data_IF_294270544743
#
_entry.id   IF_294270544743
#
_cell.length_a   1.000
_cell.length_b   1.000
_cell.length_c   1.000
_cell.angle_alpha   90.00
_cell.angle_beta   90.00
_cell.angle_gamma   90.00
#
_symmetry.space_group_name_H-M   'P 1'
#
loop_
_entity.id
_entity.type
_entity.pdbx_description
1 polymer ?
#
# COMPACT_ATOMS: atom_id res chain seq x y z
N UNK A 1 17.89 -54.64 23.52
CA UNK A 1 16.65 -54.04 22.43
C UNK A 1 17.26 -52.60 22.55
N UNK A 2 17.07 -52.10 20.99
CA UNK A 2 17.12 -50.51 20.87
C UNK A 2 16.04 -49.82 21.32
N UNK A 3 16.72 -48.73 22.97
CA UNK A 3 15.15 -47.76 23.28
C UNK A 3 15.55 -46.32 22.86
N UNK A 4 14.45 -45.50 22.44
CA UNK A 4 14.50 -44.81 22.00
C UNK A 4 13.93 -43.11 22.93
N UNK A 5 15.01 -42.51 23.37
CA UNK A 5 14.87 -41.10 24.87
C UNK A 5 14.87 -40.08 23.66
N UNK A 6 14.06 -39.53 24.18
CA UNK A 6 13.12 -38.23 23.98
C UNK A 6 13.35 -37.18 24.68
N UNK A 7 14.44 -36.04 24.48
CA UNK A 7 14.22 -35.19 25.53
C UNK A 7 13.72 -34.11 25.12
N UNK A 8 12.68 -33.59 25.55
CA UNK A 8 12.12 -32.30 25.25
C UNK A 8 12.69 -30.79 26.31
N UNK A 9 12.68 -29.70 25.20
CA UNK A 9 13.49 -28.69 26.13
C UNK A 9 13.16 -28.24 27.44
N UNK A 10 12.24 -29.07 28.39
CA UNK A 10 11.65 -28.56 29.94
C UNK A 10 11.29 -29.97 30.89
N UNK A 11 12.28 -31.07 30.77
CA UNK A 11 12.89 -31.87 31.96
C UNK A 11 12.01 -33.34 32.04
N UNK A 12 10.67 -33.71 31.19
CA UNK A 12 10.07 -34.84 31.30
C UNK A 12 10.18 -35.36 30.34
N UNK A 13 10.82 -37.34 30.37
CA UNK A 13 11.57 -37.80 29.56
C UNK A 13 9.68 -39.08 29.44
N UNK A 14 9.84 -39.19 28.09
CA UNK A 14 8.77 -40.27 27.84
C UNK A 14 10.01 -41.23 26.92
N UNK A 15 9.67 -42.99 27.09
CA UNK A 15 10.61 -43.79 26.49
C UNK A 15 9.50 -44.87 25.96
N UNK A 16 9.94 -45.24 24.76
CA UNK A 16 9.45 -45.82 24.10
C UNK A 16 9.62 -46.72 23.34
N UNK A 17 9.45 -48.43 23.64
CA UNK A 17 10.26 -49.39 23.05
C UNK A 17 9.24 -49.83 21.57
N UNK A 18 10.56 -49.32 20.43
CA UNK A 18 10.09 -49.56 18.99
C UNK A 18 11.12 -50.47 18.15
N UNK A 19 10.59 -51.80 18.32
CA UNK A 19 11.23 -52.46 17.49
C UNK A 19 11.84 -52.15 16.26
N UNK A 20 13.27 -52.47 15.76
CA UNK A 20 13.94 -52.28 14.59
C UNK A 20 13.37 -52.58 13.41
N UNK A 21 12.82 -53.92 13.41
CA UNK A 21 12.48 -54.41 12.78
C UNK A 21 10.88 -54.01 11.66
N UNK A 22 10.07 -53.31 13.00
CA UNK A 22 9.00 -52.49 12.47
C UNK A 22 9.25 -50.78 11.32
N UNK A 23 10.00 -50.46 12.23
CA UNK A 23 10.72 -49.32 12.03
C UNK A 23 11.08 -49.52 10.09
N UNK A 24 12.00 -50.42 9.46
CA UNK A 24 11.94 -51.26 8.40
C UNK A 24 10.65 -51.56 7.85
N UNK A 25 9.79 -52.02 8.00
CA UNK A 25 8.32 -52.43 7.62
C UNK A 25 7.46 -50.69 7.15
N UNK A 26 7.64 -50.38 8.15
CA UNK A 26 7.55 -48.29 8.09
C UNK A 26 8.08 -47.85 6.96
N UNK A 27 8.87 -47.72 6.08
CA UNK A 27 9.57 -47.56 5.24
C UNK A 27 9.45 -48.44 3.96
N UNK A 28 9.11 -49.84 4.08
CA UNK A 28 8.65 -50.53 2.51
C UNK A 28 7.61 -50.12 2.43
N UNK A 29 6.86 -49.73 3.42
CA UNK A 29 5.29 -49.33 3.34
C UNK A 29 4.64 -48.05 2.57
N UNK A 30 5.98 -47.12 2.56
CA UNK A 30 6.21 -46.27 1.92
C UNK A 30 6.69 -46.08 0.15
N UNK A 31 7.11 -47.19 -0.10
CA UNK A 31 7.42 -47.19 -1.47
C UNK A 31 7.15 -48.79 -1.95
N UNK A 32 6.41 -48.73 -3.23
CA UNK A 32 6.25 -50.12 -3.93
C UNK A 32 7.31 -50.88 -5.27
N UNK A 33 8.42 -50.33 -4.14
CA UNK A 33 9.10 -50.94 -5.31
C UNK A 33 10.47 -51.61 -4.47
N UNK A 34 10.39 -53.20 -4.18
CA UNK A 34 11.40 -54.36 -3.46
C UNK A 34 12.88 -54.02 -4.23
N UNK A 35 13.05 -53.53 -5.80
CA UNK A 35 14.01 -53.91 -6.19
C UNK A 35 15.24 -52.70 -5.78
N UNK A 36 14.44 -51.43 -5.07
CA UNK A 36 15.41 -50.20 -4.49
C UNK A 36 16.21 -50.64 -3.42
N UNK A 37 15.35 -51.30 -2.90
CA UNK A 37 16.30 -51.15 -0.98
C UNK A 37 17.35 -52.34 -1.38
N UNK A 38 18.71 -52.35 -1.58
CA UNK A 38 20.03 -52.93 -2.08
C UNK A 38 19.75 -52.96 0.05
N UNK A 39 20.68 -54.28 0.53
CA UNK A 39 20.29 -54.34 1.68
C UNK A 39 20.81 -53.51 3.04
N UNK A 40 20.05 -53.28 3.89
CA UNK A 40 20.13 -52.87 5.08
C UNK A 40 21.01 -53.40 5.93
N UNK A 41 22.34 -53.31 5.63
CA UNK A 41 23.51 -54.30 6.32
C UNK A 41 25.02 -53.16 5.80
N UNK A 42 24.96 -52.99 4.58
CA UNK A 42 26.14 -52.04 4.22
C UNK A 42 25.74 -51.24 2.79
N UNK A 43 25.83 -50.11 3.09
CA UNK A 43 25.02 -48.64 2.61
C UNK A 43 25.73 -48.89 1.07
N UNK A 44 24.61 -48.68 -0.49
CA UNK A 44 25.01 -47.29 -1.23
C UNK A 44 23.88 -47.24 -1.56
N UNK A 45 23.35 -45.94 -1.80
CA UNK A 45 22.02 -45.28 -2.40
C UNK A 45 22.49 -43.97 -3.35
N UNK A 46 22.15 -44.25 -5.04
CA UNK A 46 22.26 -43.73 -6.12
C UNK A 46 20.82 -43.03 -6.45
N UNK A 47 20.76 -41.16 -6.44
CA UNK A 47 19.90 -41.05 -7.11
C UNK A 47 19.44 -40.05 -8.90
N UNK A 48 18.85 -40.99 -9.21
CA UNK A 48 18.66 -39.99 -10.65
C UNK A 48 17.26 -39.54 -10.71
N UNK A 49 16.69 -38.06 -11.27
CA UNK A 49 15.74 -37.44 -12.05
C UNK A 49 14.52 -37.59 -10.80
N UNK A 50 13.84 -36.16 -10.73
CA UNK A 50 13.48 -35.78 -9.62
C UNK A 50 11.96 -35.30 -10.15
N UNK A 51 10.83 -35.41 -9.70
CA UNK A 51 9.54 -35.12 -9.80
C UNK A 51 8.89 -34.47 -8.72
N UNK A 52 8.00 -34.44 -8.19
CA UNK A 52 7.45 -33.09 -7.28
C UNK A 52 6.57 -33.66 -6.32
N UNK A 53 6.73 -33.53 -4.98
CA UNK A 53 6.18 -34.18 -3.98
C UNK A 53 6.97 -35.32 -3.31
N UNK A 54 7.92 -35.35 -3.29
CA UNK A 54 9.50 -35.83 -2.27
C UNK A 54 9.84 -35.56 -0.95
N UNK A 55 10.38 -36.55 0.01
CA UNK A 55 10.65 -35.74 1.73
C UNK A 55 12.48 -36.13 1.64
N UNK A 56 12.92 -35.60 1.48
CA UNK A 56 14.29 -35.72 1.98
C UNK A 56 14.61 -36.00 3.11
N UNK A 57 15.44 -37.61 3.16
CA UNK A 57 16.27 -37.84 4.60
C UNK A 57 17.86 -37.42 4.31
N UNK A 58 18.01 -36.67 5.43
CA UNK A 58 19.81 -36.50 5.56
C UNK A 58 20.21 -37.27 6.76
N UNK A 59 21.21 -38.44 6.35
CA UNK A 59 22.20 -39.04 7.11
C UNK A 59 22.92 -38.35 7.18
N UNK A 60 23.89 -38.23 8.37
CA UNK A 60 24.76 -37.76 8.94
C UNK A 60 25.55 -38.57 9.61
N UNK A 61 26.77 -39.46 9.37
CA UNK A 61 27.89 -40.23 9.99
C UNK A 61 28.70 -39.33 10.65
N UNK A 62 28.75 -40.08 12.08
CA UNK A 62 30.09 -39.03 13.00
C UNK A 62 31.24 -38.86 12.60
N UNK A 63 31.45 -39.68 11.11
CA UNK A 63 32.91 -38.90 10.05
C UNK A 63 33.03 -37.24 9.51
N UNK A 64 32.06 -37.25 9.49
CA UNK A 64 31.18 -36.02 8.98
C UNK A 64 30.55 -35.73 7.88
N UNK A 65 30.68 -36.91 6.88
CA UNK A 65 30.23 -37.79 5.86
C UNK A 65 28.94 -37.55 6.26
N UNK A 66 27.95 -36.41 4.94
CA UNK A 66 26.76 -36.21 4.77
C UNK A 66 26.44 -37.25 3.48
N UNK A 67 25.04 -38.16 3.78
CA UNK A 67 24.09 -38.63 2.82
C UNK A 67 22.90 -38.16 2.24
N UNK A 68 22.00 -37.62 1.58
CA UNK A 68 20.55 -37.23 1.45
C UNK A 68 19.98 -38.12 0.12
N UNK A 69 19.03 -38.72 1.02
CA UNK A 69 18.26 -39.35 0.42
C UNK A 69 16.64 -38.80 0.05
N UNK A 70 15.73 -38.69 -1.13
CA UNK A 70 15.01 -38.15 -1.19
C UNK A 70 14.12 -39.64 -1.58
N UNK A 71 13.05 -39.71 -1.21
CA UNK A 71 12.05 -40.38 -1.35
C UNK A 71 10.81 -39.75 -1.72
N UNK A 72 10.53 -40.67 -3.39
CA UNK A 72 9.15 -40.07 -3.86
C UNK A 72 7.88 -41.07 -2.55
N UNK A 73 7.10 -39.58 -2.48
CA UNK A 73 5.92 -40.09 -1.45
C UNK A 73 4.61 -39.45 -2.54
N UNK A 74 3.95 -39.83 -3.57
CA UNK A 74 2.64 -39.40 -4.09
C UNK A 74 1.70 -39.60 -3.02
N UNK A 75 0.77 -38.71 -2.63
CA UNK A 75 -0.34 -38.61 -2.09
C UNK A 75 -0.59 -39.50 -0.78
N UNK A 76 0.47 -40.00 0.11
CA UNK A 76 0.37 -40.60 1.29
C UNK A 76 1.04 -39.57 2.66
N UNK A 77 1.42 -37.97 1.93
CA UNK A 77 1.71 -37.19 2.99
C UNK A 77 0.58 -36.60 4.31
N UNK A 78 -0.56 -36.99 4.21
CA UNK A 78 -1.45 -37.17 5.40
C UNK A 78 -1.30 -38.62 6.16
N UNK A 79 -1.05 -39.28 5.34
CA UNK A 79 -1.07 -40.43 6.51
C UNK A 79 0.45 -40.47 7.14
N UNK A 80 1.27 -40.08 6.46
CA UNK A 80 2.41 -39.89 7.28
C UNK A 80 2.56 -38.88 8.48
N UNK A 81 1.55 -37.73 8.23
CA UNK A 81 1.29 -36.62 9.17
C UNK A 81 0.49 -37.28 9.85
N UNK A 82 -1.01 -38.41 9.91
CA UNK A 82 -1.56 -39.08 10.85
C UNK A 82 -0.58 -39.84 12.05
N UNK A 83 -0.09 -40.64 11.36
CA UNK A 83 1.08 -41.76 12.25
C UNK A 83 1.76 -41.03 13.05
N UNK A 84 2.14 -39.94 12.62
CA UNK A 84 3.28 -39.05 13.59
C UNK A 84 2.71 -38.36 14.03
N UNK A 85 1.13 -37.75 13.95
CA UNK A 85 0.74 -36.89 14.86
C UNK A 85 -0.12 -38.38 15.86
N UNK A 86 -0.48 -39.30 15.97
CA UNK A 86 -0.50 -40.06 16.67
C UNK A 86 0.19 -40.78 18.01
N UNK A 87 1.52 -40.75 17.37
CA UNK A 87 2.63 -40.97 18.25
C UNK A 87 3.43 -39.64 18.93
N UNK A 88 2.53 -38.35 18.78
CA UNK A 88 3.04 -36.83 19.52
C UNK A 88 2.27 -36.24 18.89
N UNK A 89 1.48 -35.62 20.42
CA UNK A 89 0.67 -34.46 20.61
C UNK A 89 1.23 -32.98 20.89
N UNK A 90 2.37 -32.89 20.23
CA UNK A 90 3.03 -31.28 20.13
C UNK A 90 3.07 -30.67 18.75
N UNK A 91 3.46 -29.91 18.54
CA UNK A 91 3.84 -28.93 17.46
C UNK A 91 5.07 -29.37 16.46
N UNK A 92 4.95 -29.57 15.32
CA UNK A 92 5.30 -30.61 14.64
C UNK A 92 6.58 -29.66 13.63
N UNK A 93 6.85 -28.54 13.98
CA UNK A 93 8.46 -28.30 13.26
C UNK A 93 9.41 -28.67 13.26
N UNK A 94 9.97 -30.19 14.24
CA UNK A 94 11.05 -30.22 13.70
C UNK A 94 10.81 -31.65 14.71
N UNK A 95 11.65 -32.80 14.32
CA UNK A 95 11.17 -34.14 14.79
C UNK A 95 12.51 -34.31 15.33
N UNK A 96 13.63 -34.77 16.11
CA UNK A 96 15.08 -34.92 16.13
C UNK A 96 14.89 -36.50 16.65
N UNK A 97 15.29 -37.52 16.04
CA UNK A 97 15.65 -39.27 16.67
C UNK A 97 16.94 -39.21 17.02
N UNK A 98 17.02 -39.25 18.27
CA UNK A 98 18.60 -39.98 18.27
C UNK A 98 18.50 -41.54 18.81
N UNK A 99 19.06 -42.54 18.07
CA UNK A 99 19.21 -43.83 18.83
C UNK A 99 20.36 -44.34 19.28
N UNK A 100 20.46 -44.67 20.30
CA UNK A 100 21.70 -45.41 20.87
C UNK A 100 22.75 -46.14 19.58
N UNK A 101 23.74 -46.27 19.35
CA UNK A 101 24.36 -46.84 18.05
C UNK A 101 25.69 -45.84 17.48
N UNK A 102 26.42 -46.18 16.93
CA UNK A 102 27.72 -45.68 16.78
C UNK A 102 27.53 -44.66 15.25
N UNK A 103 25.86 -44.13 15.37
CA UNK A 103 25.66 -43.22 14.30
C UNK A 103 24.81 -41.69 14.47
N UNK A 104 23.95 -40.78 13.98
CA UNK A 104 23.20 -39.75 14.08
C UNK A 104 22.71 -39.80 13.12
N UNK A 105 21.25 -40.06 13.39
CA UNK A 105 20.03 -39.51 12.00
C UNK A 105 19.49 -38.62 12.74
N UNK A 106 19.64 -38.02 11.51
CA UNK A 106 19.08 -36.46 11.72
C UNK A 106 17.69 -36.16 10.44
N UNK A 107 16.21 -36.58 10.66
CA UNK A 107 15.65 -36.60 9.95
C UNK A 107 15.04 -35.21 9.85
N UNK A 108 15.03 -34.37 8.94
CA UNK A 108 14.56 -33.39 8.98
C UNK A 108 13.00 -33.49 7.85
N UNK A 109 11.82 -33.29 8.75
CA UNK A 109 10.82 -33.26 7.67
C UNK A 109 10.19 -31.74 7.84
N UNK A 110 10.38 -31.72 6.76
CA UNK A 110 9.82 -30.05 6.05
C UNK A 110 8.27 -29.97 5.52
N UNK A 111 7.49 -30.17 6.16
CA UNK A 111 6.12 -30.02 6.10
C UNK A 111 6.08 -28.78 5.17
N UNK A 112 6.15 -28.08 4.07
CA UNK A 112 5.73 -27.19 3.21
C UNK A 112 4.15 -26.92 3.98
N UNK A 113 3.44 -26.01 4.17
CA UNK A 113 2.19 -25.48 4.82
C UNK A 113 1.58 -25.23 3.12
N UNK A 114 1.44 -26.34 3.28
CA UNK A 114 0.05 -26.23 1.89
C UNK A 114 -1.48 -26.88 2.37
N UNK A 115 -1.94 -25.90 3.71
CA UNK A 115 -3.25 -26.02 4.76
C UNK A 115 -3.94 -24.49 3.56
N UNK A 116 -4.32 -23.97 2.67
CA UNK A 116 -4.60 -22.94 1.72
C UNK A 116 -4.50 -23.02 -0.07
N UNK A 117 -4.56 -23.25 0.16
CA UNK A 117 -4.19 -23.27 -2.05
C UNK A 117 -5.29 -24.38 -2.45
N UNK A 118 -6.58 -23.63 -3.26
CA UNK A 118 -7.67 -24.53 -4.01
C UNK A 118 -6.58 -24.57 -5.18
N UNK A 119 -6.65 -25.86 -5.30
CA UNK A 119 -6.12 -27.18 -6.42
C UNK A 119 -6.01 -26.68 -7.33
N UNK A 120 -6.16 -25.71 -8.20
CA UNK A 120 -6.01 -25.81 -9.56
C UNK A 120 -4.98 -24.06 -9.82
N UNK A 121 -4.34 -23.71 -8.78
CA UNK A 121 -3.83 -22.11 -9.32
C UNK A 121 -2.37 -22.16 -9.85
N UNK A 122 -1.74 -23.59 -10.27
CA UNK A 122 -0.39 -23.78 -10.40
C UNK A 122 0.03 -22.11 -10.92
N UNK A 123 -0.53 -21.59 -11.98
CA UNK A 123 0.02 -19.96 -11.93
C UNK A 123 0.93 -19.23 -11.54
N UNK A 124 0.35 -19.18 -10.30
CA UNK A 124 0.86 -18.18 -9.14
C UNK A 124 2.21 -19.19 -8.89
N UNK A 125 2.69 -19.86 -9.09
CA UNK A 125 3.89 -20.92 -8.70
C UNK A 125 4.75 -20.71 -9.55
N UNK A 126 4.26 -20.20 -10.52
CA UNK A 126 5.11 -20.22 -12.15
C UNK A 126 5.48 -18.99 -12.11
N UNK A 127 4.42 -17.78 -12.05
CA UNK A 127 4.72 -15.76 -11.75
C UNK A 127 4.00 -15.72 -11.07
N UNK A 128 4.49 -15.61 -9.52
CA UNK A 128 4.11 -14.84 -8.40
C UNK A 128 3.92 -13.42 -8.34
N UNK A 129 4.69 -12.83 -9.57
CA UNK A 129 4.64 -10.86 -9.91
C UNK A 129 3.34 -11.01 -10.30
N UNK A 130 3.35 -11.22 -11.60
CA UNK A 130 1.93 -11.39 -12.61
C UNK A 130 0.69 -11.55 -11.53
N UNK A 131 0.90 -12.99 -11.12
CA UNK A 131 -0.43 -13.09 -9.94
C UNK A 131 -0.70 -12.04 -9.25
N UNK A 132 0.43 -11.44 -8.21
CA UNK A 132 0.05 -10.48 -7.37
C UNK A 132 -0.41 -9.44 -7.97
N UNK A 133 0.01 -8.63 -9.21
CA UNK A 133 -0.59 -8.01 -9.86
C UNK A 133 -2.59 -7.98 -10.25
N UNK A 134 -2.87 -9.12 -11.03
CA UNK A 134 -3.91 -9.56 -11.16
C UNK A 134 -5.02 -9.55 -10.17
N UNK A 135 -4.80 -10.08 -9.01
CA UNK A 135 -5.36 -10.18 -7.78
C UNK A 135 -5.22 -8.63 -7.17
N UNK A 136 -4.34 -7.95 -7.36
CA UNK A 136 -4.48 -6.71 -6.70
C UNK A 136 -5.58 -5.56 -7.50
N UNK A 137 -5.46 -5.85 -8.63
CA UNK A 137 -6.37 -5.40 -9.63
C UNK A 137 -7.80 -5.75 -9.39
N UNK A 138 -7.96 -7.16 -9.22
CA UNK A 138 -9.54 -7.87 -9.22
C UNK A 138 -9.99 -7.06 -8.06
N UNK A 139 -9.23 -7.68 -6.46
CA UNK A 139 -9.04 -6.45 -5.35
C UNK A 139 -9.84 -4.94 -5.66
N UNK A 140 -8.45 -4.32 -6.24
CA UNK A 140 -9.02 -3.08 -6.28
C UNK A 140 -10.51 -2.60 -7.40
N UNK A 141 -10.49 -3.79 -8.36
CA UNK A 141 -12.11 -3.30 -9.03
C UNK A 141 -13.19 -3.93 -8.48
N UNK A 142 -12.86 -4.78 -7.48
CA UNK A 142 -14.33 -5.38 -6.94
C UNK A 142 -14.94 -4.05 -5.40
N UNK A 143 -13.81 -3.56 -4.99
CA UNK A 143 -13.84 -3.33 -3.87
C UNK A 143 -13.98 -1.53 -4.04
N UNK A 144 -13.89 -1.15 -5.43
CA UNK A 144 -13.90 0.11 -5.49
C UNK A 144 -15.42 -0.16 -6.59
N UNK A 145 -16.04 -1.06 -7.20
CA UNK A 145 -17.34 -1.04 -7.53
C UNK A 145 -18.05 -1.05 -6.59
N UNK A 146 -17.84 -2.22 -5.77
CA UNK A 146 -18.99 -2.24 -4.37
C UNK A 146 -18.78 -1.07 -4.01
N UNK A 147 -17.76 -0.17 -3.50
CA UNK A 147 -18.10 1.14 -2.18
C UNK A 147 -18.86 2.43 -4.03
N UNK A 148 -18.80 2.16 -5.18
CA UNK A 148 -19.59 3.15 -6.35
C UNK A 148 -21.00 2.33 -5.96
N UNK A 149 -21.21 1.13 -5.59
CA UNK A 149 -22.60 0.88 -5.73
C UNK A 149 -23.31 1.42 -4.55
N UNK A 150 -22.83 0.90 -3.38
CA UNK A 150 -22.95 2.13 -2.30
C UNK A 150 -23.44 2.99 -2.18
N UNK A 151 -22.42 3.86 -2.68
CA UNK A 151 -22.45 5.30 -2.74
C UNK A 151 -23.10 6.07 -3.59
N UNK A 152 -23.54 5.36 -4.91
CA UNK A 152 -24.58 5.41 -6.12
C UNK A 152 -26.07 5.40 -5.41
N UNK A 153 -26.35 3.91 -4.75
CA UNK A 153 -27.63 3.95 -3.73
C UNK A 153 -27.81 4.47 -2.82
N UNK A 154 -26.87 4.89 -2.12
CA UNK A 154 -27.91 5.69 -0.82
C UNK A 154 -27.11 6.89 -0.77
N UNK A 155 -26.49 7.20 -2.29
CA UNK A 155 -26.48 8.98 -2.70
C UNK A 155 -25.20 9.57 -1.18
N UNK A 156 -24.07 8.67 -0.97
CA UNK A 156 -23.37 9.08 -0.12
C UNK A 156 -22.11 8.89 -0.67
N UNK A 157 -21.78 10.22 -0.62
CA UNK A 157 -20.15 10.90 -0.93
C UNK A 157 -19.03 11.01 0.05
N UNK A 158 -19.41 10.81 1.74
CA UNK A 158 -18.35 9.76 2.63
C UNK A 158 -17.45 9.72 2.48
N UNK A 159 -18.23 8.54 1.57
CA UNK A 159 -17.20 6.80 2.01
C UNK A 159 -16.09 6.83 0.19
N UNK A 160 -16.62 8.02 -0.11
CA UNK A 160 -15.23 7.77 -1.65
C UNK A 160 -13.33 8.10 -1.24
N UNK A 161 -13.49 9.21 -0.18
CA UNK A 161 -11.83 9.34 0.51
C UNK A 161 -11.78 8.01 1.36
N UNK A 162 -12.63 7.36 2.09
CA UNK A 162 -12.41 6.08 2.85
C UNK A 162 -11.90 5.26 1.97
N UNK A 163 -12.84 5.19 0.97
CA UNK A 163 -12.52 3.47 -0.12
C UNK A 163 -10.87 3.49 -0.74
N UNK A 164 -10.97 4.70 -1.37
CA UNK A 164 -9.50 4.82 -1.91
C UNK A 164 -8.63 4.58 -0.55
N UNK A 165 -8.30 5.09 0.86
CA UNK A 165 -7.15 4.72 1.51
C UNK A 165 -6.97 3.33 1.92
N UNK A 166 -8.70 2.94 2.22
CA UNK A 166 -8.53 1.73 2.80
C UNK A 166 -8.15 0.48 1.54
N UNK A 167 -8.49 0.88 0.29
CA UNK A 167 -8.26 -0.03 -0.72
C UNK A 167 -6.63 -0.20 -0.93
N UNK A 168 -5.54 0.88 -1.02
CA UNK A 168 -4.09 0.99 -0.20
C UNK A 168 -3.08 0.11 0.78
N UNK A 169 -4.37 -0.02 1.85
CA UNK A 169 -4.00 -0.72 3.29
C UNK A 169 -4.17 -2.15 2.32
N UNK A 170 -5.74 -2.12 2.27
CA UNK A 170 -5.89 -3.54 1.58
C UNK A 170 -4.63 -4.58 0.94
N UNK A 171 -4.34 -3.51 0.48
CA UNK A 171 -3.37 -4.13 -1.26
C UNK A 171 -2.00 -4.14 -0.25
N UNK A 172 -1.51 -3.43 0.30
CA UNK A 172 -0.68 -3.45 0.91
C UNK A 172 -0.32 -5.01 2.09
N UNK A 173 -1.43 -4.98 2.58
CA UNK A 173 -1.66 -6.49 4.19
C UNK A 173 -1.97 -7.69 2.97
N UNK A 174 -2.84 -7.67 1.79
CA UNK A 174 -2.49 -8.71 0.95
C UNK A 174 -1.73 -9.13 0.27
N UNK A 175 -1.07 -8.06 -0.06
CA UNK A 175 0.34 -8.80 -0.75
C UNK A 175 1.54 -9.15 0.12
N UNK A 176 1.33 -8.68 1.37
CA UNK A 176 2.85 -9.21 2.53
C UNK A 176 2.37 -10.48 2.50
N UNK A 177 0.50 -11.22 2.91
CA UNK A 177 0.37 -12.29 3.19
C UNK A 177 0.69 -13.25 2.09
N UNK A 178 0.37 -13.08 1.04
CA UNK A 178 0.97 -13.72 -0.02
C UNK A 178 2.20 -13.79 -0.94
N UNK A 179 3.38 -13.18 0.08
CA UNK A 179 4.91 -13.59 0.16
C UNK A 179 5.12 -15.02 0.68
N UNK A 180 5.91 -15.22 -0.32
CA UNK A 180 6.52 -17.08 0.08
C UNK A 180 7.37 -16.76 1.36
N UNK A 181 8.14 -15.40 0.95
CA UNK A 181 9.27 -15.04 1.94
C UNK A 181 9.00 -13.73 2.68
N UNK A 182 8.62 -13.54 3.70
CA UNK A 182 8.35 -12.67 4.71
C UNK A 182 9.86 -11.88 5.28
N UNK A 183 10.15 -10.89 5.09
CA UNK A 183 11.65 -10.31 5.04
C UNK A 183 11.59 -8.78 5.71
N UNK A 184 12.11 -8.09 6.66
CA UNK A 184 12.01 -7.14 7.10
C UNK A 184 11.85 -6.09 5.93
N UNK A 185 12.36 -6.21 4.92
CA UNK A 185 11.61 -4.55 3.60
C UNK A 185 10.65 -5.18 3.67
N UNK A 186 9.58 -6.16 3.35
CA UNK A 186 8.30 -6.28 2.96
C UNK A 186 7.52 -5.96 4.30
N UNK A 187 7.80 -6.13 5.32
CA UNK A 187 7.06 -6.01 6.53
C UNK A 187 7.22 -3.88 7.06
N UNK A 188 8.25 -3.48 6.94
CA UNK A 188 8.30 -2.42 7.31
C UNK A 188 7.99 -1.36 6.21
N UNK A 189 7.89 -1.58 4.47
CA UNK A 189 7.51 -0.96 3.46
C UNK A 189 5.49 -0.86 3.59
N UNK A 190 5.26 -2.49 4.16
CA UNK A 190 3.69 -2.91 4.30
C UNK A 190 3.42 -1.94 5.28
N UNK A 191 4.01 -2.09 6.71
CA UNK A 191 3.86 -1.13 7.64
C UNK A 191 3.60 0.40 7.09
N UNK A 192 4.46 1.12 6.70
CA UNK A 192 4.39 2.37 6.59
C UNK A 192 3.55 2.84 5.60
N UNK A 193 3.38 2.00 4.45
CA UNK A 193 2.14 2.26 3.82
C UNK A 193 0.54 2.01 4.24
N UNK A 194 0.47 1.34 5.09
CA UNK A 194 -0.93 1.04 5.99
C UNK A 194 -1.21 2.14 7.06
N UNK A 195 0.30 2.73 7.75
CA UNK A 195 -0.10 3.95 9.01
C UNK A 195 -0.52 4.94 8.40
N UNK A 196 0.38 5.48 6.61
CA UNK A 196 0.20 6.73 6.04
C UNK A 196 -1.40 6.58 5.47
N UNK A 197 -1.44 5.50 4.64
CA UNK A 197 -3.42 5.42 4.58
C UNK A 197 -4.05 5.40 5.36
N UNK A 198 -4.14 4.73 6.57
CA UNK A 198 -5.34 5.04 7.86
C UNK A 198 -4.99 6.36 8.54
N UNK A 199 -3.73 7.06 8.47
CA UNK A 199 -3.87 8.00 9.22
C UNK A 199 -4.71 9.40 7.96
N UNK A 200 -4.14 9.40 7.10
CA UNK A 200 -4.75 9.97 5.92
C UNK A 200 -6.24 9.79 5.74
N UNK A 201 -6.80 8.71 5.86
CA UNK A 201 -8.24 8.34 5.88
C UNK A 201 -9.14 8.87 7.20
N UNK A 202 -8.09 8.53 8.38
CA UNK A 202 -8.87 9.16 9.72
C UNK A 202 -9.11 10.30 9.59
N UNK A 203 -7.61 11.73 9.28
CA UNK A 203 -8.24 12.70 8.99
C UNK A 203 -9.30 13.02 8.13
N UNK A 204 -9.17 12.66 6.75
CA UNK A 204 -10.64 12.84 5.76
C UNK A 204 -11.56 12.73 6.13
N UNK A 205 -11.87 11.60 6.98
CA UNK A 205 -13.24 11.22 8.20
C UNK A 205 -13.53 12.16 8.51
N UNK A 206 -12.20 12.16 9.97
CA UNK A 206 -12.90 13.31 10.70
C UNK A 206 -13.07 14.62 10.18
N UNK A 207 -12.70 15.48 9.01
CA UNK A 207 -12.78 16.37 8.71
C UNK A 207 -14.28 16.60 7.46
N UNK A 208 -14.71 15.06 7.19
CA UNK A 208 -16.14 15.37 6.47
C UNK A 208 -17.35 15.35 7.49
N UNK A 209 -17.09 14.84 9.02
CA UNK A 209 -17.74 14.54 9.74
C UNK A 209 -18.18 15.83 10.56
N UNK A 210 -17.10 16.97 10.37
CA UNK A 210 -17.33 17.99 10.67
C UNK A 210 -17.72 19.28 9.62
N UNK A 211 -17.78 19.21 7.86
CA UNK A 211 -18.09 19.79 7.64
C UNK A 211 -19.39 19.29 6.94
N UNK A 212 -19.93 18.58 7.17
CA UNK A 212 -21.55 18.35 6.93
C UNK A 212 -21.87 17.41 5.70
N UNK A 213 -21.94 18.45 4.41
CA UNK A 213 -21.88 17.95 3.51
C UNK A 213 -20.95 18.41 2.34
N UNK A 214 -20.51 17.62 1.59
CA UNK A 214 -19.20 18.23 0.58
C UNK A 214 -20.09 18.45 -1.05
N UNK A 215 -19.76 19.55 -1.34
CA UNK A 215 -20.63 20.35 -2.58
C UNK A 215 -20.30 19.91 -3.62
N UNK A 216 -18.86 19.34 -3.40
CA UNK A 216 -17.99 18.71 -4.96
C UNK A 216 -18.95 17.81 -5.95
N UNK A 217 -20.25 17.00 -4.96
CA UNK A 217 -20.47 16.15 -5.35
C UNK A 217 -22.57 16.26 -5.81
N UNK A 218 -22.94 17.58 -5.41
CA UNK A 218 -24.35 17.43 -5.47
C UNK A 218 -24.69 17.80 -6.83
N UNK A 219 -23.74 17.84 -7.93
CA UNK A 219 -24.17 17.36 -9.72
C UNK A 219 -24.06 16.89 -10.08
N UNK A 220 -22.77 15.76 -9.80
CA UNK A 220 -22.28 15.10 -9.80
C UNK A 220 -23.31 13.34 -9.51
N UNK A 221 -23.66 13.61 -8.68
CA UNK A 221 -24.68 12.17 -8.24
C UNK A 221 -25.60 12.37 -8.71
N UNK A 222 -26.39 13.02 -9.81
CA UNK A 222 -27.81 13.21 -10.88
C UNK A 222 -27.21 12.23 -11.62
N UNK A 223 -25.60 12.08 -12.18
CA UNK A 223 -25.10 11.08 -13.19
C UNK A 223 -24.70 10.33 -13.01
N UNK A 224 -25.13 9.05 -13.07
CA UNK A 224 -24.38 7.99 -12.49
C UNK A 224 -22.84 7.75 -13.21
N UNK A 225 -23.22 7.61 -14.30
CA UNK A 225 -21.69 7.74 -15.75
C UNK A 225 -20.90 8.59 -15.57
N UNK A 226 -21.03 9.78 -15.05
CA UNK A 226 -20.01 10.70 -14.61
C UNK A 226 -19.51 10.56 -13.17
N UNK A 227 -20.26 10.13 -12.21
CA UNK A 227 -19.92 9.64 -11.04
C UNK A 227 -19.00 7.96 -11.50
N UNK A 228 -19.01 7.21 -12.02
CA UNK A 228 -18.44 6.33 -12.48
C UNK A 228 -17.12 6.29 -12.91
N UNK A 229 -17.07 7.59 -13.52
CA UNK A 229 -15.29 7.67 -14.21
C UNK A 229 -14.37 7.93 -12.87
N UNK A 230 -15.00 9.33 -12.22
CA UNK A 230 -14.48 9.09 -10.81
C UNK A 230 -13.82 8.00 -10.47
N UNK A 231 -14.70 6.83 -9.98
CA UNK A 231 -14.48 5.85 -9.44
C UNK A 231 -12.85 5.18 -10.27
N UNK A 232 -13.45 4.82 -12.01
CA UNK A 232 -12.11 4.48 -12.60
C UNK A 232 -10.71 5.21 -12.23
N UNK A 233 -10.66 6.46 -12.24
CA UNK A 233 -9.49 7.40 -11.99
C UNK A 233 -9.45 7.26 -10.67
N UNK A 234 -10.04 6.93 -9.30
CA UNK A 234 -9.61 6.64 -8.72
C UNK A 234 -9.05 4.75 -8.85
N UNK A 235 -9.26 4.09 -9.33
CA UNK A 235 -9.29 2.76 -9.48
C UNK A 235 -7.80 2.71 -10.00
N UNK A 236 -7.48 3.35 -10.84
CA UNK A 236 -6.13 3.98 -11.52
C UNK A 236 -5.13 4.44 -10.72
N UNK A 237 -5.73 4.95 -9.82
CA UNK A 237 -5.07 6.08 -9.12
C UNK A 237 -4.16 5.06 -7.53
N UNK A 238 -5.27 4.07 -7.34
CA UNK A 238 -4.88 3.21 -6.13
C UNK A 238 -3.59 2.06 -6.59
N UNK A 239 -4.43 1.42 -7.41
CA UNK A 239 -3.34 0.48 -8.70
C UNK A 239 -1.72 0.69 -8.82
N UNK A 240 -2.29 1.63 -9.65
CA UNK A 240 -0.52 2.84 -10.39
C UNK A 240 0.12 2.57 -8.98
N UNK A 241 0.17 3.60 -7.77
CA UNK A 241 0.65 4.53 -6.92
C UNK A 241 0.80 3.13 -5.85
N UNK A 242 0.38 1.73 -5.89
CA UNK A 242 0.29 1.16 -4.67
C UNK A 242 1.96 -0.30 -5.95
N UNK A 243 1.89 -0.01 -7.15
CA UNK A 243 2.86 -0.76 -7.79
C UNK A 243 3.79 -1.02 -6.96
N UNK A 244 4.49 -0.20 -6.67
CA UNK A 244 5.99 -0.24 -5.79
C UNK A 244 5.64 -1.17 -4.78
N UNK A 245 4.86 -1.02 -3.49
CA UNK A 245 4.71 -2.10 -2.47
C UNK A 245 4.09 -3.16 -3.01
N UNK A 246 3.11 -3.93 -4.55
CA UNK A 246 2.91 -4.81 -4.74
C UNK A 246 4.28 -5.58 -5.03
N UNK A 247 5.22 -5.07 -5.96
CA UNK A 247 5.77 -5.67 -6.53
C UNK A 247 7.24 -6.03 -4.95
N UNK A 248 7.37 -5.33 -3.92
CA UNK A 248 8.55 -5.52 -3.24
C UNK A 248 8.13 -6.54 -2.43
N UNK A 249 6.62 -6.63 -2.11
CA UNK A 249 5.88 -8.24 -1.43
C UNK A 249 6.22 -9.36 -2.31
N UNK A 250 5.79 -8.70 -3.53
CA UNK A 250 5.69 -10.69 -4.49
C UNK A 250 7.12 -11.10 -5.11
N UNK A 251 8.16 -10.41 -5.22
CA UNK A 251 9.15 -10.30 -5.73
C UNK A 251 10.14 -10.23 -4.38
N UNK A 252 10.19 -10.21 -3.35
CA UNK A 252 11.00 -9.91 -1.90
C UNK A 252 11.85 -11.08 -1.80
N UNK A 253 11.59 -12.52 -2.07
CA UNK A 253 12.30 -13.78 -1.65
C UNK A 253 13.73 -13.65 -2.57
N UNK A 254 13.69 -12.78 -3.97
CA UNK A 254 14.90 -12.64 -5.00
C UNK A 254 15.96 -11.84 -3.98
N UNK A 255 15.76 -10.99 -3.26
CA UNK A 255 15.99 -10.23 -2.31
C UNK A 255 16.79 -9.82 -1.16
N UNK A 256 16.29 -11.14 -0.64
CA UNK A 256 15.80 -11.21 1.22
C UNK A 256 16.52 -12.17 1.46
N UNK A 257 17.79 -12.37 2.70
CA UNK A 257 17.39 -11.46 3.48
C UNK A 257 18.30 -9.80 3.95
N UNK A 258 19.01 -9.75 3.38
CA UNK A 258 19.80 -8.35 3.43
C UNK A 258 19.15 -7.38 3.07
N UNK A 259 19.30 -6.34 4.09
CA UNK A 259 19.09 -4.71 3.97
C UNK A 259 20.09 -4.23 3.44
N UNK A 260 20.04 -3.22 2.84
CA UNK A 260 20.91 -2.00 1.67
C UNK A 260 20.80 -1.18 2.21
N UNK A 261 21.81 -0.37 1.68
CA UNK A 261 21.60 1.04 2.36
C UNK A 261 20.42 1.79 1.42
N UNK A 262 19.55 1.44 0.16
CA UNK A 262 18.44 2.16 -0.19
C UNK A 262 17.45 1.58 0.15
N UNK A 263 17.20 0.61 1.28
CA UNK A 263 16.19 0.42 2.19
C UNK A 263 16.32 1.25 3.26
N UNK A 264 17.17 1.65 4.00
CA UNK A 264 17.18 3.07 4.76
C UNK A 264 16.73 4.12 4.35
N UNK A 265 17.57 4.52 3.41
CA UNK A 265 17.34 5.72 2.24
C UNK A 265 15.60 5.62 2.26
N UNK A 266 15.25 4.60 1.84
CA UNK A 266 13.59 4.70 1.17
C UNK A 266 12.84 5.25 2.39
N UNK A 267 13.07 4.58 3.73
CA UNK A 267 12.57 4.45 4.96
C UNK A 267 12.64 5.90 5.60
N UNK A 268 13.94 6.59 5.47
CA UNK A 268 14.13 7.95 6.09
C UNK A 268 13.19 8.98 4.81
N UNK A 269 13.20 8.92 3.91
CA UNK A 269 12.38 9.80 2.81
C UNK A 269 11.14 9.26 2.84
N UNK A 270 10.56 8.23 2.97
CA UNK A 270 8.83 7.83 3.89
C UNK A 270 9.05 8.52 4.86
N UNK A 271 9.44 8.38 6.16
CA UNK A 271 9.68 8.63 7.74
C UNK A 271 9.51 10.76 7.83
N UNK A 272 10.30 11.24 6.39
CA UNK A 272 10.16 12.56 6.60
C UNK A 272 9.00 12.75 5.45
N UNK A 273 8.61 12.47 4.42
CA UNK A 273 7.66 12.83 3.95
C UNK A 273 6.11 12.66 4.75
N UNK A 274 5.95 11.50 5.47
CA UNK A 274 4.89 11.20 6.48
C UNK A 274 4.69 12.92 7.27
N UNK A 275 6.03 12.38 8.06
CA UNK A 275 6.03 14.00 8.93
C UNK A 275 5.46 15.20 8.42
N UNK A 276 6.49 15.68 7.29
CA UNK A 276 6.05 16.49 6.57
C UNK A 276 4.58 17.43 6.67
N UNK A 277 4.00 15.72 6.08
CA UNK A 277 2.48 15.81 5.52
C UNK A 277 1.77 15.85 6.94
N UNK A 278 1.73 15.35 7.99
CA UNK A 278 1.03 15.37 8.91
C UNK A 278 1.06 17.00 9.69
N UNK A 279 2.45 17.18 10.09
CA UNK A 279 2.67 18.53 9.85
C UNK A 279 2.41 19.52 9.85
N UNK A 280 2.38 19.72 8.29
CA UNK A 280 1.12 20.45 7.11
C UNK A 280 -0.42 20.44 7.63
N UNK A 281 -0.51 19.58 7.87
CA UNK A 281 -1.95 19.10 7.69
C UNK A 281 -2.68 19.64 9.19
N UNK A 282 -2.01 19.93 10.09
CA UNK A 282 -2.33 19.77 11.37
C UNK A 282 -2.13 21.67 11.63
N UNK A 283 -0.76 22.08 11.32
CA UNK A 283 -0.53 23.40 10.57
C UNK A 283 -1.70 23.85 10.09
N UNK A 284 -2.57 23.71 9.00
CA UNK A 284 -3.22 24.41 8.04
C UNK A 284 -4.60 23.99 8.80
N UNK A 285 -5.11 22.78 9.38
CA UNK A 285 -6.18 22.72 10.43
C UNK A 285 -6.14 23.85 11.50
N UNK A 286 -5.21 24.02 12.53
CA UNK A 286 -5.20 24.93 13.47
C UNK A 286 -5.18 26.61 12.61
N UNK A 287 -4.57 26.96 11.82
CA UNK A 287 -5.00 27.94 11.23
C UNK A 287 -6.49 28.01 11.01
N UNK A 288 -6.90 27.00 10.26
CA UNK A 288 -8.15 27.60 10.04
C UNK A 288 -9.36 27.44 11.19
N UNK A 289 -9.35 26.88 11.88
CA UNK A 289 -9.88 26.55 13.32
C UNK A 289 -10.17 28.28 14.01
N UNK A 290 -9.18 29.23 13.77
CA UNK A 290 -9.17 30.57 14.08
C UNK A 290 -9.83 31.58 13.28
N UNK A 291 -11.09 32.15 13.20
CA UNK A 291 -12.01 32.78 12.83
C UNK A 291 -11.02 34.34 11.92
N UNK A 292 -10.16 34.82 12.92
CA UNK A 292 -9.22 35.68 12.79
C UNK A 292 -8.47 35.66 11.23
N UNK A 293 -8.37 34.12 10.59
CA UNK A 293 -7.57 33.58 9.82
C UNK A 293 -8.57 33.39 8.51
N UNK A 294 -9.89 33.96 8.63
CA UNK A 294 -11.12 33.52 7.73
C UNK A 294 -10.76 34.04 5.98
N UNK A 295 -10.39 35.06 5.96
CA UNK A 295 -9.64 35.85 4.45
C UNK A 295 -7.91 35.56 4.37
N UNK A 296 -7.26 35.22 5.24
CA UNK A 296 -6.03 34.94 5.41
C UNK A 296 -5.08 33.53 4.73
N UNK A 297 -4.29 33.73 3.77
CA UNK A 297 -3.34 32.75 3.56
C UNK A 297 -2.69 31.90 4.42
N UNK A 298 -2.44 30.77 4.60
CA UNK A 298 -1.85 29.86 5.86
C UNK A 298 -0.01 30.21 5.46
N UNK A 299 0.50 31.24 5.89
CA UNK A 299 1.96 31.36 5.65
C UNK A 299 2.37 31.10 6.97
N UNK A 300 2.53 29.86 7.57
CA UNK A 300 3.05 29.76 8.91
C UNK A 300 3.87 28.06 8.64
N UNK A 301 4.72 27.96 9.68
CA UNK A 301 5.29 26.76 9.94
C UNK A 301 6.05 26.39 8.17
N UNK A 302 5.59 25.05 7.79
CA UNK A 302 6.19 24.68 6.55
C UNK A 302 5.85 25.22 5.60
N UNK A 303 4.36 25.91 5.56
CA UNK A 303 3.46 26.49 4.76
C UNK A 303 4.10 28.13 4.31
N UNK A 304 5.40 28.41 5.31
CA UNK A 304 6.18 29.38 4.62
C UNK A 304 7.81 29.07 3.63
N UNK A 305 7.83 27.08 3.88
CA UNK A 305 8.59 27.39 2.88
C UNK A 305 8.17 26.45 1.55
N UNK A 306 6.90 26.15 1.30
CA UNK A 306 6.29 25.30 0.19
C UNK A 306 4.46 26.14 0.35
N UNK A 307 4.05 26.24 -0.88
CA UNK A 307 2.55 26.43 -0.78
C UNK A 307 1.74 24.99 -0.41
N UNK A 308 2.16 23.89 -1.31
CA UNK A 308 1.59 22.60 -0.71
C UNK A 308 2.23 21.75 -0.29
N UNK A 309 2.93 21.60 1.23
CA UNK A 309 4.14 21.07 1.99
C UNK A 309 3.29 19.88 2.12
N UNK A 310 2.45 20.11 2.35
CA UNK A 310 1.41 18.51 2.54
C UNK A 310 1.37 17.61 1.22
N UNK A 311 1.75 17.90 -0.30
CA UNK A 311 1.88 17.60 -1.22
C UNK A 311 2.75 16.97 -1.58
N UNK A 312 4.16 17.85 -0.61
CA UNK A 312 5.23 17.35 -0.68
C UNK A 312 5.84 16.09 -0.09
N UNK A 313 5.07 16.01 1.40
CA UNK A 313 5.09 15.00 2.10
C UNK A 313 4.78 13.93 1.10
N UNK A 314 3.60 14.04 0.38
CA UNK A 314 2.81 12.56 -0.36
C UNK A 314 3.92 12.10 -1.47
N UNK A 315 4.35 13.38 -1.68
CA UNK A 315 5.24 12.59 -2.87
C UNK A 315 6.67 11.75 -2.30
N UNK A 316 7.28 12.36 -1.72
CA UNK A 316 8.10 12.30 -0.70
C UNK A 316 7.64 10.33 -0.33
N UNK A 317 7.20 10.21 0.40
CA UNK A 317 6.43 8.76 0.64
C UNK A 317 6.49 7.89 -0.57
N UNK A 318 5.74 7.90 -1.50
CA UNK A 318 5.72 6.98 -2.89
C UNK A 318 7.73 7.05 -2.94
N UNK A 319 7.80 8.55 -3.33
CA UNK A 319 9.74 7.95 -3.70
C UNK A 319 10.23 6.88 -2.96
N UNK A 320 10.10 7.31 -1.29
CA UNK A 320 10.60 6.59 -0.34
C UNK A 320 10.40 4.96 -0.80
N UNK A 321 8.88 4.53 -1.00
CA UNK A 321 8.59 3.00 -0.64
C UNK A 321 9.30 2.55 -2.03
N UNK A 322 9.74 3.62 -3.25
CA UNK A 322 10.46 2.76 -4.86
C UNK A 322 11.48 2.51 -4.40
N UNK A 323 12.16 3.39 -3.43
CA UNK A 323 13.96 3.79 -3.38
C UNK A 323 13.69 2.48 -2.42
N UNK A 324 13.47 2.10 -1.33
CA UNK A 324 13.22 0.74 -0.83
C UNK A 324 13.37 -0.17 -1.60
N UNK A 325 12.56 -0.40 -2.53
CA UNK A 325 12.20 -1.44 -3.44
C UNK A 325 13.49 -1.19 -4.16
N UNK A 326 14.68 -0.87 -4.46
CA UNK A 326 15.44 -0.64 -5.60
C UNK A 326 16.17 -2.25 -5.41
N UNK A 327 16.87 -2.54 -4.22
CA UNK A 327 17.52 -3.77 -4.39
C UNK A 327 16.55 -4.94 -5.46
N UNK A 328 15.07 -5.40 -4.45
CA UNK A 328 14.36 -5.99 -5.50
C UNK A 328 14.48 -5.71 -6.87
N UNK A 329 14.35 -4.76 -7.09
CA UNK A 329 14.24 -4.11 -8.98
C UNK A 329 15.76 -4.80 -9.08
N UNK A 330 16.89 -4.73 -8.80
CA UNK A 330 18.01 -5.32 -9.41
C UNK A 330 17.93 -6.59 -9.42
N UNK A 331 17.12 -7.39 -8.59
CA UNK A 331 17.33 -8.98 -8.90
C UNK A 331 16.29 -9.25 -9.50
N UNK A 332 15.01 -8.30 -9.59
CA UNK A 332 13.94 -8.32 -10.54
C UNK A 332 13.56 -7.31 -11.57
N UNK A 333 14.16 -7.02 -12.40
CA UNK A 333 14.16 -5.86 -13.32
C UNK A 333 12.63 -5.32 -14.06
N UNK A 334 12.28 -6.01 -13.88
CA UNK A 334 10.90 -5.35 -14.11
C UNK A 334 10.15 -4.52 -13.21
N UNK A 335 10.66 -4.63 -11.63
CA UNK A 335 10.41 -3.78 -11.06
C UNK A 335 11.08 -2.28 -11.26
N UNK A 336 11.72 -1.91 -11.85
CA UNK A 336 11.90 -0.80 -12.59
C UNK A 336 10.61 -0.10 -13.46
N UNK A 337 9.60 -0.72 -13.72
CA UNK A 337 8.14 0.00 -13.97
C UNK A 337 7.66 0.58 -12.80
N UNK A 338 7.64 0.36 -11.88
CA UNK A 338 6.87 0.60 -10.81
C UNK A 338 7.40 2.08 -10.21
N UNK A 339 8.48 2.92 -10.59
CA UNK A 339 8.79 4.55 -11.17
C UNK A 339 7.63 5.16 -11.64
N UNK A 340 6.20 4.57 -12.23
CA UNK A 340 5.05 4.99 -12.18
C UNK A 340 4.68 5.61 -11.01
N UNK A 341 4.44 4.57 -9.84
CA UNK A 341 3.76 5.22 -8.67
C UNK A 341 4.30 6.49 -8.10
N UNK A 342 5.42 7.29 -7.83
CA UNK A 342 6.14 8.17 -7.50
C UNK A 342 5.89 9.31 -8.38
N UNK A 343 6.33 8.76 -9.79
CA UNK A 343 5.70 9.63 -10.80
C UNK A 343 4.34 10.11 -11.17
N UNK A 344 3.49 8.99 -11.11
CA UNK A 344 1.93 9.08 -11.51
C UNK A 344 1.28 10.39 -9.68
N UNK A 345 2.02 9.54 -9.03
CA UNK A 345 1.55 10.83 -7.65
C UNK A 345 1.96 12.27 -8.27
N UNK A 346 3.12 12.31 -8.37
CA UNK A 346 3.85 13.76 -8.64
C UNK A 346 2.60 14.09 -9.75
N UNK A 347 2.71 13.57 -10.83
CA UNK A 347 1.80 14.18 -12.15
C UNK A 347 0.03 14.73 -11.21
N UNK A 348 -0.66 13.97 -10.74
CA UNK A 348 -2.06 13.57 -10.04
C UNK A 348 -1.90 15.07 -9.24
N UNK A 349 -0.67 15.18 -8.10
CA UNK A 349 -0.72 16.35 -8.00
C UNK A 349 -0.34 17.87 -8.50
N UNK A 350 0.51 17.66 -9.50
CA UNK A 350 0.80 18.97 -10.19
C UNK A 350 0.30 19.03 -11.22
N UNK A 351 -0.84 18.26 -11.99
CA UNK A 351 -1.11 18.62 -13.48
C UNK A 351 -2.34 18.44 -13.42
N UNK A 352 -3.13 17.58 -12.21
CA UNK A 352 -5.02 17.54 -12.18
C UNK A 352 -5.28 17.83 -10.91
N UNK A 353 -5.52 17.08 -10.06
CA UNK A 353 -6.18 17.68 -8.94
C UNK A 353 -5.62 18.23 -7.71
N UNK A 354 -4.47 18.24 -7.75
CA UNK A 354 -3.45 18.91 -6.37
C UNK A 354 -3.81 20.03 -7.17
N UNK A 355 -2.38 21.05 -6.96
CA UNK A 355 -2.22 22.27 -7.13
C UNK A 355 -2.95 23.32 -7.80
N UNK A 356 -3.06 22.47 -9.22
CA UNK A 356 -4.48 23.03 -10.12
C UNK A 356 -5.30 23.18 -10.00
N UNK A 357 -6.18 22.99 -9.19
CA UNK A 357 -7.49 22.88 -8.00
C UNK A 357 -7.33 23.91 -6.96
N UNK A 358 -6.17 23.60 -5.86
CA UNK A 358 -6.23 24.09 -5.23
C UNK A 358 -5.92 25.44 -5.27
N UNK A 359 -4.78 25.90 -6.30
CA UNK A 359 -3.98 27.68 -6.68
C UNK A 359 -4.88 28.32 -7.81
N UNK A 360 -5.59 27.32 -8.94
CA UNK A 360 -6.47 27.80 -9.92
C UNK A 360 -7.84 28.14 -9.38
N UNK A 361 -8.58 27.09 -9.74
CA UNK A 361 -9.61 27.69 -9.50
C UNK A 361 -10.18 27.95 -7.72
N UNK A 362 -9.45 27.81 -7.16
CA UNK A 362 -10.01 27.82 -5.24
C UNK A 362 -9.28 29.22 -5.40
N UNK A 363 -8.05 29.36 -6.08
CA UNK A 363 -8.09 30.99 -5.19
C UNK A 363 -8.81 32.17 -5.82
N UNK A 364 -9.87 32.24 -6.38
CA UNK A 364 -11.34 33.45 -6.28
C UNK A 364 -11.40 33.83 -5.17
N UNK A 365 -11.44 33.09 -4.00
CA UNK A 365 -11.92 33.46 -2.56
C UNK A 365 -10.80 34.20 -2.17
N UNK A 366 -9.74 34.79 -2.49
CA UNK A 366 -8.41 35.63 -2.24
C UNK A 366 -8.61 36.26 -3.29
N UNK A 367 -9.44 36.75 -4.14
CA UNK A 367 -8.99 38.06 -4.76
C UNK A 367 -10.67 39.03 -4.62
N UNK A 368 -11.38 38.44 -3.91
CA UNK A 368 -12.80 39.00 -3.50
C UNK A 368 -12.29 40.33 -2.66
N UNK A 369 -11.07 40.72 -2.52
CA UNK A 369 -10.84 42.14 -1.79
C UNK A 369 -9.31 42.37 -1.47
N UNK A 370 -9.21 43.43 -1.38
CA UNK A 370 -7.93 44.27 -1.65
C UNK A 370 -6.57 43.78 -0.38
N UNK A 371 -6.64 43.69 0.39
CA UNK A 371 -6.01 43.37 1.28
C UNK A 371 -5.50 41.89 1.31
N UNK A 372 -6.59 40.68 1.23
CA UNK A 372 -6.25 39.48 1.07
C UNK A 372 -5.77 39.44 -0.40
N UNK A 373 -5.94 39.51 -1.24
CA UNK A 373 -5.39 39.62 -2.69
C UNK A 373 -3.57 40.06 -2.54
N UNK A 374 -3.75 41.37 -2.17
CA UNK A 374 -2.01 41.70 -2.10
C UNK A 374 -0.86 40.31 -1.36
N UNK A 375 -2.02 39.97 0.01
CA UNK A 375 -1.20 39.07 0.65
C UNK A 375 -0.96 37.79 0.18
N UNK A 376 -1.92 37.11 -0.70
CA UNK A 376 -1.37 36.04 -1.67
C UNK A 376 -0.68 36.05 -2.57
N UNK A 377 -1.15 37.30 -2.97
CA UNK A 377 0.07 37.37 -4.55
C UNK A 377 1.50 37.35 -3.63
N UNK A 378 1.94 38.29 -2.86
CA UNK A 378 3.18 38.13 -1.98
C UNK A 378 3.73 37.03 -1.89
N UNK A 379 2.72 35.95 -1.56
CA UNK A 379 2.83 34.40 -0.69
C UNK A 379 3.09 33.74 -2.09
N UNK A 380 2.45 33.84 -3.07
CA UNK A 380 2.48 33.25 -4.15
C UNK A 380 3.70 33.20 -5.00
N UNK A 381 4.90 34.37 -5.04
CA UNK A 381 5.58 34.94 -5.93
C UNK A 381 7.03 34.36 -4.82
N UNK A 382 6.79 34.40 -3.78
CA UNK A 382 7.68 34.11 -2.88
C UNK A 382 8.04 32.55 -2.42
N UNK A 383 6.62 32.06 -2.41
CA UNK A 383 6.87 30.66 -1.71
C UNK A 383 6.83 29.55 -2.95
N UNK A 384 7.80 28.78 -3.24
CA UNK A 384 7.32 27.44 -4.17
C UNK A 384 6.48 26.59 -3.72
N UNK A 385 5.76 25.88 -5.37
CA UNK A 385 4.48 25.47 -5.12
C UNK A 385 4.88 24.12 -4.17
N UNK A 386 5.68 23.35 -4.55
CA UNK A 386 5.68 22.20 -4.03
C UNK A 386 7.12 21.78 -3.24
N UNK A 387 8.20 22.00 -3.41
CA UNK A 387 9.49 21.41 -2.63
C UNK A 387 10.04 22.29 -1.49
N UNK A 388 9.71 22.04 -0.46
CA UNK A 388 10.59 22.91 0.77
C UNK A 388 11.73 23.57 0.29
N UNK A 389 11.39 24.97 -0.02
CA UNK A 389 12.66 25.71 -0.06
C UNK A 389 12.11 27.11 0.62
N UNK A 390 13.35 27.52 1.10
CA UNK A 390 13.40 29.01 1.59
C UNK A 390 13.40 30.32 1.12
N UNK A 391 12.15 31.10 1.08
CA UNK A 391 11.62 31.98 -0.18
C UNK A 391 12.52 33.20 -0.03
N UNK A 392 13.48 33.16 0.32
CA UNK A 392 15.33 33.71 0.23
C UNK A 392 15.78 32.81 -1.17
N UNK A 393 15.99 31.73 -1.30
CA UNK A 393 16.46 31.11 -2.53
C UNK A 393 15.55 31.29 -3.53
N UNK A 394 14.10 30.68 -3.32
CA UNK A 394 13.31 30.65 -4.56
C UNK A 394 13.02 31.93 -5.00
N UNK A 395 13.02 33.01 -4.71
CA UNK A 395 13.40 34.59 -5.06
C UNK A 395 14.34 34.53 -6.03
N UNK A 396 15.23 34.10 -5.99
CA UNK A 396 16.64 34.19 -6.42
C UNK A 396 16.82 33.56 -7.94
N UNK A 397 15.60 32.33 -8.00
CA UNK A 397 15.23 31.46 -8.78
C UNK A 397 15.01 32.08 -10.13
N UNK A 398 15.38 31.90 -11.45
CA UNK A 398 15.44 32.62 -12.85
C UNK A 398 13.60 31.93 -12.79
N UNK A 399 12.69 32.38 -13.53
CA UNK A 399 11.37 31.46 -13.85
C UNK A 399 12.42 30.20 -14.78
N UNK A 400 12.73 30.23 -15.56
CA UNK A 400 13.24 28.57 -15.98
C UNK A 400 13.46 27.50 -14.61
N UNK A 401 14.35 27.91 -13.81
CA UNK A 401 14.62 27.33 -12.81
C UNK A 401 13.52 26.89 -12.09
N UNK A 402 12.51 28.39 -11.79
CA UNK A 402 11.02 27.80 -11.02
C UNK A 402 10.52 26.81 -11.60
N UNK A 403 10.00 27.14 -12.93
CA UNK A 403 9.53 26.26 -13.41
C UNK A 403 9.92 24.51 -13.43
N UNK A 404 11.52 24.43 -13.68
CA UNK A 404 12.20 22.80 -13.61
C UNK A 404 12.31 22.36 -12.58
N UNK A 405 12.46 23.26 -11.62
CA UNK A 405 13.33 22.63 -10.39
C UNK A 405 12.41 23.16 -9.43
N UNK A 406 11.54 23.62 -9.01
CA UNK A 406 10.18 23.83 -8.31
C UNK A 406 8.79 23.33 -8.97
N UNK A 407 9.07 22.92 -10.27
CA UNK A 407 7.21 22.57 -10.71
C UNK A 407 6.19 24.29 -10.73
N UNK A 408 6.91 25.42 -10.88
CA UNK A 408 6.12 26.50 -10.79
C UNK A 408 5.55 26.33 -12.23
N UNK A 409 4.14 25.62 -12.49
CA UNK A 409 3.90 26.04 -13.84
C UNK A 409 2.69 26.84 -13.84
N UNK A 410 2.71 27.50 -15.52
CA UNK A 410 1.73 28.58 -15.56
C UNK A 410 0.46 28.37 -15.31
N UNK A 411 -0.20 27.15 -15.29
CA UNK A 411 -1.23 26.87 -14.49
C UNK A 411 -2.13 27.24 -13.35
N UNK A 412 -0.98 27.61 -12.64
CA UNK A 412 -1.26 27.47 -11.32
C UNK A 412 -1.70 29.03 -10.86
N UNK A 413 -1.81 29.89 -11.93
CA UNK A 413 -1.61 31.38 -11.98
C UNK A 413 -3.12 31.34 -11.86
N UNK A 414 -3.70 31.96 -11.15
CA UNK A 414 -4.85 32.36 -10.99
C UNK A 414 -5.38 33.82 -12.03
N UNK A 415 -6.67 33.89 -12.97
CA UNK A 415 -6.37 35.08 -13.98
C UNK A 415 -7.96 35.32 -13.80
N UNK A 416 -8.03 36.43 -13.38
CA UNK A 416 -9.53 37.32 -12.80
C UNK A 416 -9.60 36.83 -14.65
N UNK A 417 -10.97 36.43 -14.92
CA UNK A 417 -11.83 37.40 -15.72
C UNK A 417 -12.11 38.41 -16.02
N UNK A 418 -11.82 38.81 -17.29
CA UNK A 418 -11.86 40.07 -17.69
C UNK A 418 -13.18 41.15 -17.86
N UNK A 419 -14.51 40.02 -17.04
CA UNK A 419 -15.73 40.64 -17.34
C UNK A 419 -16.17 40.49 -15.68
N UNK A 420 -16.98 41.81 -15.51
CA UNK A 420 -17.08 41.60 -14.18
C UNK A 420 -18.16 40.59 -13.74
N UNK A 421 -18.22 39.57 -12.80
CA UNK A 421 -19.18 38.44 -12.29
C UNK A 421 -20.18 39.37 -12.20
N UNK A 422 -21.27 39.20 -12.95
CA UNK A 422 -22.69 40.32 -12.99
C UNK A 422 -22.64 40.37 -11.64
N UNK A 423 -22.73 42.28 -11.29
CA UNK A 423 -23.13 42.96 -10.24
C UNK A 423 -24.67 42.64 -10.22
N UNK A 424 -25.08 41.91 -9.00
CA UNK A 424 -26.35 42.63 -8.78
C UNK A 424 -26.50 43.79 -8.89
N UNK A 425 -27.09 44.15 -10.11
CA UNK A 425 -27.38 46.04 -9.71
C UNK A 425 -28.31 45.96 -8.94
N UNK A 426 -27.93 46.42 -7.94
CA UNK A 426 -28.47 47.53 -6.74
C UNK A 426 -29.35 48.38 -7.58
N UNK A 427 -30.29 48.27 -8.93
CA UNK A 427 -31.09 49.08 -9.12
C UNK A 427 -31.62 50.08 -8.42
N UNK A 428 -31.01 51.05 -7.60
CA UNK A 428 -32.22 52.23 -7.02
C UNK A 428 -33.00 52.63 -7.94
N UNK A 429 -33.82 52.10 -7.74
CA UNK A 429 -35.46 52.65 -8.61
C UNK A 429 -35.38 53.86 -7.40
N UNK A 430 -35.47 55.21 -7.34
CA UNK A 430 -35.99 55.82 -7.28
C UNK A 430 -37.33 55.90 -6.63
N UNK A 431 -37.53 56.50 -5.32
CA UNK A 431 -39.22 56.41 -4.66
C UNK A 431 -40.26 56.80 -5.68
N UNK A 432 -41.13 55.58 -5.84
CA UNK A 432 -43.03 56.16 -6.02
C UNK A 432 -43.33 56.96 -4.82
N UNK A 433 -44.06 58.01 -4.54
CA UNK A 433 -44.42 59.09 -3.52
C UNK A 433 -46.13 58.68 -4.02
N UNK A 434 -46.60 58.07 -3.18
CA UNK A 434 -47.99 57.72 -2.53
C UNK A 434 -48.89 58.99 -2.93
N UNK A 435 -50.08 59.54 -3.46
CA UNK A 435 -50.55 60.23 -3.94
C UNK A 435 -51.85 59.82 -4.32
N UNK A 436 -52.78 60.11 -3.03
CA UNK A 436 -53.97 59.81 -2.72
C UNK A 436 -55.39 60.30 -3.34
N UNK A 437 -56.05 59.49 -3.65
CA UNK A 437 -57.05 60.04 -4.59
C UNK A 437 -58.25 60.90 -4.37
N UNK A 438 -58.25 61.67 -5.59
CA UNK A 438 -58.54 63.31 -6.18
C UNK A 438 -60.38 62.87 -6.69
N UNK A 439 -61.46 63.11 -6.19
CA UNK A 439 -62.55 63.36 -6.77
C UNK A 439 -63.03 64.38 -7.99
N UNK A 440 -63.95 64.59 -8.66
CA UNK A 440 -64.61 65.34 -9.51
C UNK A 440 -64.27 65.47 -11.03
N UNK A 441 -65.32 64.84 -11.77
CA UNK A 441 -66.04 65.80 -12.61
C UNK A 441 -66.06 67.19 -13.04
N UNK A 442 -66.15 67.45 -14.54
CA UNK A 442 -67.13 67.42 -15.34
C UNK A 442 -66.64 67.48 -17.12
N UNK A 443 -67.63 67.13 -17.50
CA UNK A 443 -67.69 67.88 -19.31
C UNK A 443 -66.90 67.94 -19.95
N UNK A 444 -67.53 67.69 -21.26
CA UNK A 444 -67.46 67.86 -22.58
C UNK A 444 -66.59 68.69 -23.30
N UNK A 445 -65.92 67.92 -24.57
CA UNK A 445 -65.78 68.22 -25.85
C UNK A 445 -64.74 67.48 -26.15
#
# INVERSE_FOLDING_TARGET
MPTVELRLPKGVSHVFDIDGHRLAEFFKGLTNDEATLGELGDFAIQIDDVPPGSVEVTVVEQGGGTRTVTVPTPGKVGALQAALGQAYDGDMSTMTLMMEGKFKVVVNVVISSSVLEPSGMSWRDDDPIGFAYILCLGVTVGLQLACFAVAAALQFDKITDLAGSLNFVVLAVLTLLLAEDIGARQIVVSCLVAVSRTELAAFLLYRVLQRGKDARFDTVRERPLVFLIFWVWQMLWVFVVSSSVIFINSAGHLASPTLSAADYVGWALFGLGFAVQVVADVQKYLFRADQANRRRVCDRGLWRFSRHPNFCGEVLLWIGVYVAGAPVFRAAPAGWWTVASPLFTLAVLTLFTGIPQAEGQNAVRWYDGGEAQAQYEVYFERTPPLWLLPPQLYRLLPRRAKLLLCCELPLYAYRPSSEPVGGRSASSGLGEPLSAPDTEGTDHS
#
